data_IF_255532971541
#
_entry.id   IF_255532971541
#
_cell.length_a   1.000
_cell.length_b   1.000
_cell.length_c   1.000
_cell.angle_alpha   90.00
_cell.angle_beta   90.00
_cell.angle_gamma   90.00
#
_symmetry.space_group_name_H-M   'P 1'
#
loop_
_entity.id
_entity.type
_entity.pdbx_description
1 polymer ?
#
# COMPACT_ATOMS: atom_id res chain seq x y z
N UNK A 1 28.19 -12.27 11.20
CA UNK A 1 27.53 -12.20 13.07
C UNK A 1 27.63 -11.21 13.54
N UNK A 2 28.74 -10.42 13.18
CA UNK A 2 28.93 -9.27 14.04
C UNK A 2 27.63 -7.99 13.23
N UNK A 3 27.86 -8.13 12.15
CA UNK A 3 26.95 -6.72 11.21
C UNK A 3 25.49 -6.90 11.59
N UNK A 4 24.97 -8.05 11.99
CA UNK A 4 23.26 -7.94 12.28
C UNK A 4 23.54 -7.50 13.48
N UNK A 5 24.49 -7.75 14.40
CA UNK A 5 24.50 -6.97 15.58
C UNK A 5 24.60 -5.74 15.67
N UNK A 6 25.34 -4.86 14.76
CA UNK A 6 25.67 -3.75 14.98
C UNK A 6 24.15 -2.91 14.64
N UNK A 7 23.60 -3.19 13.29
CA UNK A 7 22.51 -2.55 12.95
C UNK A 7 21.73 -2.42 13.81
N UNK A 8 21.15 -3.80 14.55
CA UNK A 8 20.26 -3.91 15.81
C UNK A 8 20.40 -3.15 16.74
N UNK A 9 21.32 -3.02 16.85
CA UNK A 9 21.76 -1.68 18.29
C UNK A 9 21.76 -0.13 17.74
N UNK A 10 21.54 -0.01 16.42
CA UNK A 10 21.50 1.16 15.75
C UNK A 10 20.03 1.60 15.77
N UNK A 11 19.11 0.69 15.31
CA UNK A 11 17.70 0.48 15.73
C UNK A 11 17.14 0.74 16.91
N UNK A 12 18.07 0.30 18.16
CA UNK A 12 17.48 0.33 19.28
C UNK A 12 18.02 1.88 19.86
N UNK A 13 19.09 2.69 19.35
CA UNK A 13 19.64 3.91 19.33
C UNK A 13 18.28 5.15 18.76
N UNK A 14 17.95 4.61 17.77
CA UNK A 14 16.91 5.52 17.03
C UNK A 14 15.35 5.12 17.78
N UNK A 15 14.79 3.98 18.18
CA UNK A 15 13.56 4.17 18.65
C UNK A 15 13.75 4.61 20.21
N UNK A 16 14.64 4.46 21.14
CA UNK A 16 14.97 5.37 22.00
C UNK A 16 15.16 6.59 22.00
N UNK A 17 15.90 7.47 21.17
CA UNK A 17 15.90 8.81 20.47
C UNK A 17 16.97 9.22 21.11
N UNK A 18 17.87 7.85 21.51
CA UNK A 18 18.86 8.39 22.43
C UNK A 18 19.72 9.89 21.91
N UNK A 19 20.31 10.75 23.19
CA UNK A 19 21.12 11.78 22.82
C UNK A 19 22.36 11.21 22.62
N UNK A 20 23.35 10.33 23.06
CA UNK A 20 24.56 9.59 22.80
C UNK A 20 24.86 9.32 21.33
N UNK A 21 24.34 9.64 20.32
CA UNK A 21 24.49 9.25 19.02
C UNK A 21 26.51 8.91 18.76
N UNK A 22 27.11 8.82 19.68
CA UNK A 22 28.75 8.38 19.56
C UNK A 22 28.35 7.32 20.06
N UNK A 23 27.58 6.27 20.61
CA UNK A 23 27.07 5.06 21.10
C UNK A 23 27.20 4.30 20.38
N UNK A 24 26.46 4.37 18.90
CA UNK A 24 26.39 3.81 17.60
C UNK A 24 27.71 3.79 17.03
N UNK A 25 28.86 4.82 17.16
CA UNK A 25 30.13 4.72 16.56
C UNK A 25 31.11 3.37 17.56
N UNK A 26 30.70 2.94 18.57
CA UNK A 26 31.13 1.89 19.80
C UNK A 26 30.74 0.51 19.33
N UNK A 27 29.93 0.33 18.19
CA UNK A 27 29.30 -0.83 17.64
C UNK A 27 29.85 -1.34 16.70
N UNK A 28 30.50 -0.46 15.74
CA UNK A 28 31.40 -0.88 14.38
C UNK A 28 31.59 -0.17 13.80
N UNK A 29 32.05 -0.46 12.52
CA UNK A 29 32.01 0.54 11.32
C UNK A 29 30.93 0.34 10.74
N UNK A 30 30.16 1.28 10.09
CA UNK A 30 29.19 1.80 9.03
C UNK A 30 29.79 1.75 7.67
N UNK A 31 30.31 0.73 6.72
CA UNK A 31 31.18 0.88 5.73
C UNK A 31 30.18 0.39 4.06
N UNK A 32 29.19 -0.28 4.25
CA UNK A 32 28.55 -0.43 3.35
C UNK A 32 27.35 0.64 2.92
N UNK A 33 26.74 1.00 1.42
CA UNK A 33 25.55 1.69 1.18
C UNK A 33 24.54 1.19 1.75
N UNK A 34 23.93 -0.31 1.90
CA UNK A 34 23.20 -0.85 1.89
C UNK A 34 22.84 -0.95 3.79
N UNK A 35 23.89 -0.36 3.91
CA UNK A 35 23.88 -0.14 5.89
C UNK A 35 23.38 0.87 6.17
N UNK A 36 23.97 1.95 5.25
CA UNK A 36 23.52 3.62 5.07
C UNK A 36 22.02 3.92 4.94
N UNK A 37 21.69 2.91 3.87
CA UNK A 37 20.50 3.15 3.48
C UNK A 37 19.25 2.46 4.42
N UNK A 38 19.66 1.47 4.94
CA UNK A 38 18.87 0.83 5.90
C UNK A 38 18.54 1.38 7.43
N UNK A 39 19.85 2.10 7.84
CA UNK A 39 19.78 3.29 9.16
C UNK A 39 18.68 4.05 8.87
N UNK A 40 19.10 4.68 7.22
CA UNK A 40 18.15 6.28 6.73
C UNK A 40 16.77 5.73 6.57
N UNK A 41 16.10 4.59 6.12
CA UNK A 41 14.90 4.06 6.08
C UNK A 41 14.24 4.33 7.70
N UNK A 42 14.97 3.03 8.57
CA UNK A 42 14.40 2.96 9.60
C UNK A 42 14.29 4.19 10.05
N UNK A 43 15.36 5.39 10.13
CA UNK A 43 15.03 6.71 10.87
C UNK A 43 13.58 7.35 10.12
N UNK A 44 13.31 6.91 9.21
CA UNK A 44 12.73 7.52 8.75
C UNK A 44 10.76 7.14 8.32
N UNK A 45 11.21 5.84 8.77
CA UNK A 45 9.74 5.02 9.43
C UNK A 45 9.48 5.71 10.61
N UNK A 46 10.44 5.20 11.65
CA UNK A 46 10.18 5.42 12.85
C UNK A 46 9.34 7.06 13.29
N UNK A 47 10.09 8.06 12.65
CA UNK A 47 9.84 9.40 12.89
C UNK A 47 8.90 9.70 11.60
N UNK A 48 8.11 8.85 11.16
CA UNK A 48 6.49 9.16 10.13
C UNK A 48 5.52 10.13 11.29
N UNK A 49 5.57 9.85 11.98
CA UNK A 49 4.42 10.81 13.22
C UNK A 49 5.21 12.28 14.14
N UNK A 50 6.53 12.27 14.05
CA UNK A 50 7.88 12.71 14.93
C UNK A 50 8.27 13.74 14.34
N UNK A 51 7.76 15.25 14.20
CA UNK A 51 8.82 16.11 13.72
C UNK A 51 10.24 16.05 14.74
N UNK A 52 10.86 15.62 14.08
CA UNK A 52 12.42 16.18 15.09
C UNK A 52 13.10 17.57 14.58
N UNK A 53 13.65 17.92 15.43
CA UNK A 53 14.33 19.27 15.04
C UNK A 53 15.61 19.06 14.36
N UNK A 54 15.86 19.98 13.50
CA UNK A 54 16.90 20.31 12.42
C UNK A 54 18.35 19.98 13.34
N UNK A 55 18.38 20.63 14.24
CA UNK A 55 19.46 20.20 14.93
C UNK A 55 19.98 18.64 16.00
N UNK A 56 18.67 18.30 15.67
CA UNK A 56 18.48 17.23 16.49
C UNK A 56 19.94 15.95 16.13
N UNK A 57 20.85 15.28 17.08
CA UNK A 57 21.56 14.38 16.72
C UNK A 57 21.70 13.39 15.56
N UNK A 58 20.04 12.59 15.59
CA UNK A 58 19.52 11.53 14.65
C UNK A 58 19.47 12.23 13.57
N UNK A 59 19.09 13.46 13.24
CA UNK A 59 18.78 14.09 11.57
C UNK A 59 20.15 14.16 11.22
N UNK A 60 20.94 15.10 12.20
CA UNK A 60 22.62 15.20 11.82
C UNK A 60 23.20 14.01 11.44
N UNK A 61 23.07 12.82 11.97
CA UNK A 61 23.34 11.45 11.43
C UNK A 61 23.26 11.11 10.54
N UNK A 62 21.77 10.77 10.09
CA UNK A 62 21.49 10.83 8.60
C UNK A 62 21.63 11.15 7.29
N UNK A 63 21.93 12.91 7.68
CA UNK A 63 22.13 13.86 7.07
C UNK A 63 23.71 13.46 6.61
N UNK A 64 24.63 13.21 7.26
CA UNK A 64 25.78 12.81 6.74
C UNK A 64 25.93 11.19 6.73
N UNK A 65 25.02 10.25 6.58
CA UNK A 65 24.91 9.25 6.05
C UNK A 65 24.51 9.21 4.73
N UNK A 66 23.79 9.91 3.81
CA UNK A 66 23.46 10.54 2.93
C UNK A 66 24.38 11.59 2.29
N UNK A 67 24.81 12.23 2.87
CA UNK A 67 25.73 13.05 2.43
C UNK A 67 27.38 12.76 1.75
N UNK A 68 27.31 11.21 2.71
CA UNK A 68 28.79 10.44 2.43
C UNK A 68 28.45 9.30 1.45
N UNK A 69 27.43 9.33 1.22
CA UNK A 69 27.10 8.34 -0.15
C UNK A 69 27.12 8.69 -1.69
N UNK A 70 27.96 8.50 -2.23
CA UNK A 70 27.76 8.67 -3.78
C UNK A 70 26.46 8.75 -4.58
N UNK A 71 25.81 9.91 -4.55
CA UNK A 71 24.42 9.53 -5.33
C UNK A 71 24.02 9.60 -6.52
N UNK A 72 25.18 9.76 -7.34
CA UNK A 72 25.01 9.72 -8.80
C UNK A 72 24.95 8.19 -9.48
N UNK A 73 25.08 7.12 -9.01
CA UNK A 73 24.36 6.36 -9.29
C UNK A 73 22.55 5.89 -9.33
N UNK A 74 22.26 6.09 -10.33
CA UNK A 74 20.28 5.61 -10.03
C UNK A 74 20.40 4.61 -9.06
N UNK A 75 20.38 3.70 -8.97
CA UNK A 75 20.34 2.63 -8.32
C UNK A 75 20.38 3.02 -6.73
N UNK A 76 21.44 3.75 -6.32
CA UNK A 76 22.03 3.59 -5.36
C UNK A 76 20.92 5.19 -4.66
N UNK A 77 21.10 6.05 -5.30
CA UNK A 77 20.09 7.11 -4.92
C UNK A 77 18.82 6.80 -4.67
N UNK A 78 18.28 6.21 -5.32
CA UNK A 78 16.53 5.53 -5.55
C UNK A 78 16.15 5.16 -3.85
N UNK A 79 17.36 3.87 -3.57
CA UNK A 79 17.24 3.23 -2.81
C UNK A 79 17.54 4.07 -1.27
N UNK A 80 18.48 4.88 -1.32
CA UNK A 80 18.77 6.10 0.03
C UNK A 80 17.28 6.51 0.04
N UNK A 81 16.68 7.20 -0.85
CA UNK A 81 16.03 8.43 -1.06
C UNK A 81 14.54 8.03 -0.94
N UNK A 82 14.31 6.81 -1.07
CA UNK A 82 13.11 5.89 -1.43
C UNK A 82 11.12 6.32 -0.26
N UNK A 83 12.36 6.21 1.09
CA UNK A 83 11.46 6.40 1.72
C UNK A 83 11.44 8.19 2.31
N UNK A 84 12.30 9.03 2.07
CA UNK A 84 12.01 10.27 2.45
C UNK A 84 10.45 11.02 2.25
N UNK A 85 9.48 10.33 0.46
CA UNK A 85 8.57 10.61 0.89
C UNK A 85 7.42 10.66 1.51
N UNK A 86 7.61 9.18 2.74
CA UNK A 86 6.53 9.06 4.03
C UNK A 86 6.54 10.68 5.09
N UNK A 87 8.12 10.73 4.84
CA UNK A 87 8.76 12.01 5.97
C UNK A 87 8.25 13.33 5.53
N UNK A 88 7.52 13.99 6.48
CA UNK A 88 6.90 15.45 5.71
C UNK A 88 8.10 16.40 6.17
N UNK A 89 8.72 16.01 7.09
CA UNK A 89 10.11 16.85 7.58
C UNK A 89 11.44 16.38 6.47
N UNK A 90 11.58 15.73 5.62
CA UNK A 90 12.76 15.02 4.54
C UNK A 90 13.24 16.12 3.88
N UNK A 91 12.48 17.25 3.62
CA UNK A 91 13.16 18.31 2.78
C UNK A 91 14.12 19.42 3.72
N UNK A 92 13.37 19.10 4.96
CA UNK A 92 14.12 20.07 5.87
C UNK A 92 15.30 19.52 6.09
N UNK A 93 15.23 17.59 6.75
CA UNK A 93 16.43 17.31 7.30
C UNK A 93 17.44 17.64 6.11
N UNK A 94 17.46 17.29 5.16
CA UNK A 94 18.33 16.79 4.27
C UNK A 94 18.56 17.96 3.08
N UNK A 95 18.75 19.22 3.12
CA UNK A 95 19.00 20.41 2.24
C UNK A 95 19.91 19.73 0.88
N UNK A 96 20.76 19.11 1.26
CA UNK A 96 21.89 18.63 0.39
C UNK A 96 21.72 18.11 -0.79
N UNK A 97 20.47 17.66 -0.76
CA UNK A 97 19.61 16.57 -1.90
C UNK A 97 18.38 17.63 -2.67
N UNK A 98 18.86 18.72 -2.31
CA UNK A 98 17.58 19.27 -3.17
C UNK A 98 17.53 19.15 -4.82
N UNK A 99 18.45 19.19 -5.54
CA UNK A 99 17.87 18.50 -7.01
C UNK A 99 17.76 17.27 -7.16
N UNK A 100 18.11 16.20 -6.09
CA UNK A 100 17.01 14.74 -6.05
C UNK A 100 15.53 15.19 -6.09
N UNK A 101 14.98 16.23 -5.13
CA UNK A 101 13.81 16.30 -4.52
C UNK A 101 12.46 15.44 -6.07
N UNK A 102 12.54 16.31 -7.00
CA UNK A 102 11.96 16.04 -8.04
C UNK A 102 11.02 14.56 -8.40
N UNK A 103 12.23 14.18 -8.37
CA UNK A 103 12.71 12.62 -8.77
C UNK A 103 12.38 11.89 -7.75
N UNK A 104 12.10 11.80 -6.37
CA UNK A 104 12.04 11.53 -5.16
C UNK A 104 10.29 11.59 -5.15
N UNK A 105 9.67 12.71 -5.42
CA UNK A 105 8.05 12.98 -5.20
C UNK A 105 7.23 12.09 -6.54
N UNK A 106 8.43 11.52 -7.21
CA UNK A 106 7.69 10.84 -8.26
C UNK A 106 7.54 8.88 -8.40
N UNK A 107 6.21 8.61 -7.98
CA UNK A 107 6.50 7.43 -7.44
C UNK A 107 5.89 6.53 -8.33
N UNK A 108 6.84 5.79 -8.81
CA UNK A 108 6.60 4.43 -9.98
C UNK A 108 5.60 3.13 -9.15
N UNK A 109 5.19 2.36 -9.88
CA UNK A 109 4.66 1.21 -9.74
C UNK A 109 5.92 0.28 -8.47
N UNK A 110 6.67 -0.19 -9.21
CA UNK A 110 7.79 -0.86 -8.72
C UNK A 110 8.43 -0.13 -7.42
N UNK A 111 8.11 1.47 -7.30
CA UNK A 111 8.65 1.57 -5.87
C UNK A 111 7.88 1.71 -4.96
N UNK A 112 6.35 1.50 -4.98
CA UNK A 112 5.10 1.27 -4.56
C UNK A 112 5.21 0.02 -3.94
N UNK A 113 5.46 -0.78 -4.52
CA UNK A 113 5.19 -2.24 -4.41
C UNK A 113 6.96 -2.80 -3.28
N UNK A 114 7.97 -2.03 -3.56
CA UNK A 114 9.01 -2.29 -2.40
C UNK A 114 8.75 -1.30 -1.78
N UNK A 115 8.15 -0.35 -1.37
CA UNK A 115 7.56 0.25 -0.01
C UNK A 115 6.51 -0.76 0.53
N UNK A 116 5.55 -0.98 0.14
CA UNK A 116 4.55 -1.71 0.88
C UNK A 116 4.92 -2.82 1.41
N UNK A 117 5.63 -3.60 0.70
CA UNK A 117 6.31 -5.19 0.95
C UNK A 117 7.05 -4.27 2.25
N UNK A 118 8.02 -3.56 2.44
CA UNK A 118 9.00 -2.91 3.13
C UNK A 118 8.44 -2.67 4.41
N UNK A 119 7.42 -2.16 4.53
CA UNK A 119 6.11 -1.73 5.92
C UNK A 119 5.30 -2.64 6.14
N UNK A 120 4.55 -3.64 5.43
CA UNK A 120 3.57 -4.56 5.95
C UNK A 120 4.52 -5.62 5.95
N UNK A 121 5.02 -6.28 5.34
CA UNK A 121 5.91 -7.86 5.08
C UNK A 121 6.94 -7.84 6.05
N UNK A 122 8.33 -7.11 5.39
CA UNK A 122 9.77 -6.79 5.86
C UNK A 122 9.93 -6.93 6.87
N UNK A 123 8.92 -6.25 8.50
CA UNK A 123 9.27 -5.39 9.02
C UNK A 123 8.38 -6.05 10.51
N UNK A 124 9.44 -5.51 11.24
CA UNK A 124 8.71 -5.40 13.07
C UNK A 124 8.76 -4.36 13.37
N UNK A 125 7.89 -3.36 12.53
CA UNK A 125 7.46 -2.48 13.03
C UNK A 125 5.81 -2.34 13.80
N UNK A 126 5.58 -1.58 14.79
CA UNK A 126 4.29 -1.58 15.32
C UNK A 126 3.17 -1.43 14.39
N UNK A 127 2.57 -1.99 14.59
CA UNK A 127 1.08 -2.04 14.09
C UNK A 127 0.97 0.22 13.91
N UNK A 128 1.03 0.71 14.55
CA UNK A 128 0.26 2.50 14.52
C UNK A 128 1.69 2.93 13.71
N UNK A 129 2.76 2.63 13.19
CA UNK A 129 3.73 2.59 12.02
C UNK A 129 3.87 2.17 10.61
N UNK A 130 3.07 1.00 10.85
CA UNK A 130 2.84 0.67 9.79
C UNK A 130 1.34 1.24 8.93
N UNK A 131 0.53 1.39 9.81
CA UNK A 131 -0.39 2.32 9.38
C UNK A 131 -0.17 3.99 8.99
N UNK A 132 0.61 4.29 9.46
CA UNK A 132 0.66 5.42 9.75
C UNK A 132 1.83 5.83 8.22
N UNK A 133 2.80 5.13 8.10
CA UNK A 133 3.23 4.96 6.67
C UNK A 133 2.95 4.71 5.48
N UNK A 134 1.73 3.65 5.59
CA UNK A 134 0.98 3.40 4.73
C UNK A 134 -0.16 4.28 4.49
N UNK A 135 -0.74 5.35 5.81
CA UNK A 135 -0.82 6.12 4.85
C UNK A 135 -0.43 7.40 4.29
N UNK A 136 0.49 8.28 4.57
CA UNK A 136 1.16 8.48 4.05
C UNK A 136 1.69 8.42 2.55
N UNK A 137 1.77 7.04 2.73
CA UNK A 137 1.80 6.66 1.06
C UNK A 137 1.00 6.81 0.21
N UNK A 138 -0.36 6.55 0.29
CA UNK A 138 -1.50 6.88 -0.09
C UNK A 138 -1.84 7.77 -0.10
N UNK A 139 -1.04 9.32 0.43
CA UNK A 139 -1.35 10.55 0.76
C UNK A 139 -0.46 11.45 -0.40
N UNK A 140 0.39 10.48 -0.67
CA UNK A 140 1.76 10.94 -1.92
C UNK A 140 0.92 10.13 -3.15
N UNK A 141 0.26 8.91 -3.39
CA UNK A 141 -0.40 8.60 -4.36
C UNK A 141 -1.71 9.10 -5.01
N UNK A 142 -2.05 9.52 -4.11
CA UNK A 142 -3.22 10.55 -4.54
C UNK A 142 -3.44 11.41 -5.81
N UNK A 143 -1.71 12.35 -5.80
CA UNK A 143 -1.43 13.51 -6.75
C UNK A 143 -0.68 12.58 -7.87
N UNK A 144 -0.72 10.97 -8.06
CA UNK A 144 0.52 10.30 -8.91
C UNK A 144 -0.72 10.02 -10.04
N UNK A 145 -0.25 10.12 -11.70
CA UNK A 145 -1.22 9.92 -12.99
C UNK A 145 -1.07 8.76 -12.87
N UNK A 146 -0.73 7.53 -12.36
CA UNK A 146 -0.76 6.05 -12.20
C UNK A 146 -1.28 5.55 -10.91
N UNK A 147 -2.21 6.87 -10.24
CA UNK A 147 -2.74 5.78 -8.72
C UNK A 147 -3.56 4.86 -9.07
N UNK A 148 -4.64 5.23 -10.42
CA UNK A 148 -5.46 3.85 -10.32
C UNK A 148 -4.81 2.32 -10.43
N UNK A 149 -3.56 2.29 -11.34
CA UNK A 149 -2.89 1.18 -11.75
C UNK A 149 -2.12 0.81 -10.61
N UNK A 150 -1.49 1.20 -9.83
CA UNK A 150 -1.00 1.32 -8.45
C UNK A 150 -1.82 0.35 -7.16
N UNK A 151 -3.10 1.13 -6.84
CA UNK A 151 -4.09 1.00 -5.82
C UNK A 151 -4.93 -0.53 -6.23
N UNK A 152 -5.17 -0.64 -7.30
CA UNK A 152 -5.83 -2.13 -7.71
C UNK A 152 -4.77 -3.10 -8.28
N UNK A 153 -3.35 -3.00 -8.83
CA UNK A 153 -2.35 -3.71 -8.52
C UNK A 153 -2.36 -5.18 -7.41
N UNK A 154 -2.29 -6.39 -8.13
CA UNK A 154 -2.51 -7.54 -7.29
C UNK A 154 -1.21 -7.56 -5.90
N UNK A 155 0.01 -6.82 -6.43
CA UNK A 155 0.56 -6.70 -5.15
C UNK A 155 0.63 -6.24 -4.07
N UNK A 156 -0.41 -4.98 -4.50
CA UNK A 156 -0.62 -4.11 -3.00
C UNK A 156 -1.75 -4.90 -2.34
N UNK A 157 -3.07 -5.67 -3.22
CA UNK A 157 -3.56 -5.96 -2.39
C UNK A 157 -3.26 -7.41 -1.81
N UNK A 158 -2.40 -8.56 -2.46
CA UNK A 158 -1.52 -9.51 -1.82
C UNK A 158 -1.24 -8.97 -0.60
N UNK A 159 -0.09 -7.98 -0.35
CA UNK A 159 0.51 -7.45 0.56
C UNK A 159 -0.40 -6.61 1.90
N UNK A 160 -1.60 -6.40 1.68
CA UNK A 160 -2.64 -5.88 2.57
C UNK A 160 -3.74 -7.19 3.15
N UNK A 161 -3.69 -8.09 2.40
CA UNK A 161 -4.67 -9.49 2.57
C UNK A 161 -3.32 -10.04 3.38
N UNK A 162 -2.35 -10.55 3.32
CA UNK A 162 -1.46 -10.98 3.71
C UNK A 162 -0.89 -10.70 5.40
N UNK A 163 -0.87 -9.49 5.39
CA UNK A 163 -0.83 -8.81 6.44
C UNK A 163 -1.61 -8.67 7.16
N UNK A 164 -3.00 -8.15 6.97
CA UNK A 164 -4.22 -8.71 7.97
C UNK A 164 -4.52 -9.60 8.29
N UNK A 165 -4.13 -11.35 7.55
CA UNK A 165 -4.57 -12.40 8.21
C UNK A 165 -3.68 -12.73 9.23
N UNK A 166 -1.92 -11.89 9.49
CA UNK A 166 -1.25 -11.98 10.48
C UNK A 166 -1.50 -11.61 11.65
N UNK A 167 -2.39 -10.79 11.29
CA UNK A 167 -2.87 -9.74 12.82
C UNK A 167 -4.00 -10.69 13.94
N UNK A 168 -4.10 -10.39 14.71
CA UNK A 168 -5.30 -11.15 15.23
C UNK A 168 -6.22 -10.46 15.15
N UNK A 169 -6.28 -9.18 14.79
CA UNK A 169 -7.68 -8.54 14.05
C UNK A 169 -7.90 -8.68 12.40
N UNK A 170 -7.81 -9.46 11.92
CA UNK A 170 -7.51 -9.45 10.47
C UNK A 170 -8.63 -8.73 9.87
N UNK A 171 -10.05 -8.27 10.21
CA UNK A 171 -10.66 -8.03 9.66
C UNK A 171 -10.77 -6.47 9.58
N UNK A 172 -10.61 -5.71 11.07
CA UNK A 172 -10.36 -4.48 11.35
C UNK A 172 -9.36 -3.89 10.67
N UNK A 173 -7.90 -4.15 10.52
CA UNK A 173 -6.87 -4.32 10.22
C UNK A 173 -7.15 -3.86 7.82
N UNK A 174 -7.83 -5.07 7.68
CA UNK A 174 -8.37 -5.14 6.74
C UNK A 174 -9.21 -3.85 6.01
N UNK A 175 -10.11 -3.37 6.51
CA UNK A 175 -11.16 -2.37 6.27
C UNK A 175 -10.43 -1.36 6.55
N UNK A 176 -9.30 -0.91 7.88
CA UNK A 176 -9.03 0.18 8.00
C UNK A 176 -7.62 0.58 7.03
N UNK A 177 -7.41 -0.56 6.19
CA UNK A 177 -6.37 -0.07 4.88
C UNK A 177 -7.01 0.06 3.89
N UNK A 178 -8.29 -0.71 3.36
CA UNK A 178 -9.04 0.03 2.56
C UNK A 178 -9.51 1.10 2.62
N UNK A 179 -9.70 1.26 4.22
CA UNK A 179 -10.62 2.64 4.27
C UNK A 179 -9.48 4.14 3.93
N UNK A 180 -8.09 4.02 4.31
CA UNK A 180 -7.43 4.53 3.78
C UNK A 180 -7.29 4.80 2.65
N UNK A 181 -7.05 4.06 1.62
CA UNK A 181 -7.31 3.52 0.21
C UNK A 181 -8.18 5.08 -0.12
N UNK A 182 -9.38 4.55 0.23
CA UNK A 182 -10.65 5.39 -0.15
C UNK A 182 -10.51 6.64 -0.05
N UNK A 183 -10.19 7.31 1.43
CA UNK A 183 -10.48 8.29 1.64
C UNK A 183 -8.90 9.28 0.80
N UNK A 184 -8.11 8.88 1.05
CA UNK A 184 -7.21 9.39 0.44
C UNK A 184 -6.79 9.71 -1.30
N UNK A 185 -6.98 8.10 -1.38
CA UNK A 185 -6.83 8.14 -2.95
C UNK A 185 -8.04 8.51 -3.99
N UNK A 186 -9.31 7.75 -3.40
CA UNK A 186 -10.07 7.63 -4.57
C UNK A 186 -11.56 8.38 -4.19
N UNK A 187 -11.61 8.64 -3.14
CA UNK A 187 -12.38 10.00 -2.57
C UNK A 187 -12.44 10.92 -2.75
N UNK A 188 -11.09 11.78 -3.49
CA UNK A 188 -10.83 13.39 -3.87
C UNK A 188 -11.95 12.85 -5.63
N UNK A 189 -11.74 11.91 -5.82
CA UNK A 189 -12.24 12.26 -7.79
C UNK A 189 -13.71 11.49 -7.63
N UNK A 190 -14.32 11.91 -6.37
CA UNK A 190 -15.98 11.27 -6.23
C UNK A 190 -15.84 9.99 -6.71
N UNK A 191 -15.31 8.88 -6.43
CA UNK A 191 -15.63 7.66 -6.36
C UNK A 191 -16.31 7.12 -5.53
N UNK A 192 -16.96 5.95 -5.64
CA UNK A 192 -17.82 4.97 -4.83
C UNK A 192 -16.61 3.88 -4.21
N UNK A 193 -16.74 3.63 -2.91
CA UNK A 193 -15.96 2.51 -2.17
C UNK A 193 -16.03 0.98 -2.65
N UNK A 194 -17.70 0.91 -3.01
CA UNK A 194 -17.68 0.15 -3.97
C UNK A 194 -17.03 -0.87 -4.89
N UNK A 195 -16.05 0.14 -5.74
CA UNK A 195 -15.25 -0.60 -7.00
C UNK A 195 -14.12 -1.30 -6.56
N UNK A 196 -13.57 -0.46 -5.36
CA UNK A 196 -12.22 -1.38 -4.44
C UNK A 196 -12.72 -2.62 -4.08
N UNK A 197 -14.21 -2.60 -3.14
CA UNK A 197 -14.77 -4.28 -2.49
C UNK A 197 -15.25 -4.70 -3.54
N UNK A 198 -15.57 -5.06 -5.58
CA UNK A 198 -15.60 -5.59 -6.13
C UNK A 198 -14.40 -5.91 -6.97
N UNK A 199 -13.50 -5.30 -6.83
CA UNK A 199 -12.03 -5.40 -7.84
C UNK A 199 -11.27 -6.62 -6.32
N UNK A 200 -11.37 -6.32 -5.59
CA UNK A 200 -10.41 -6.91 -4.47
C UNK A 200 -11.12 -8.52 -4.30
N UNK A 201 -12.66 -8.11 -4.25
CA UNK A 201 -13.74 -10.04 -4.43
C UNK A 201 -12.68 -10.43 -5.49
N UNK A 202 -12.86 -9.74 -7.59
CA UNK A 202 -12.41 -10.88 -8.15
C UNK A 202 -11.38 -11.28 -8.33
N UNK A 203 -10.35 -10.03 -7.49
CA UNK A 203 -8.64 -10.44 -7.25
C UNK A 203 -8.67 -11.94 -6.36
N UNK A 204 -8.87 -11.75 -5.38
CA UNK A 204 -8.91 -12.65 -3.95
C UNK A 204 -9.52 -13.81 -4.39
N UNK A 205 -10.91 -13.58 -4.98
CA UNK A 205 -11.66 -14.99 -5.52
C UNK A 205 -10.64 -15.85 -6.67
N UNK A 206 -10.26 -14.95 -7.51
CA UNK A 206 -9.49 -16.01 -8.75
C UNK A 206 -7.64 -15.87 -8.48
N UNK A 207 -7.18 -15.55 -7.87
CA UNK A 207 -5.73 -15.20 -7.26
C UNK A 207 -5.36 -16.45 -6.27
N UNK A 208 -4.04 -16.92 -6.43
CA UNK A 208 -3.51 -17.78 -5.33
C UNK A 208 -2.42 -17.11 -4.45
N UNK A 209 -3.24 -16.37 -3.71
CA UNK A 209 -2.46 -15.09 -2.42
C UNK A 209 -2.15 -15.99 -1.10
N UNK A 210 -3.30 -16.55 -0.44
CA UNK A 210 -3.52 -17.32 0.17
C UNK A 210 -4.42 -18.60 0.16
N UNK A 211 -4.48 -19.10 1.05
CA UNK A 211 -5.15 -20.35 1.24
C UNK A 211 -6.62 -20.60 1.40
N UNK A 212 -7.20 -21.13 0.47
CA UNK A 212 -8.51 -21.34 0.92
C UNK A 212 -9.19 -21.18 1.81
N UNK A 213 -9.25 -21.38 2.90
CA UNK A 213 -9.66 -21.08 4.41
C UNK A 213 -9.55 -19.37 4.22
N UNK A 214 -8.08 -18.64 4.00
CA UNK A 214 -8.42 -17.20 4.47
C UNK A 214 -8.95 -17.32 3.35
N UNK A 215 -8.91 -17.50 2.18
CA UNK A 215 -10.13 -16.88 0.70
C UNK A 215 -11.36 -16.77 1.11
N UNK A 216 -11.83 -17.56 2.01
CA UNK A 216 -13.29 -17.43 2.17
C UNK A 216 -13.37 -16.61 3.19
N UNK A 217 -12.79 -16.25 4.40
CA UNK A 217 -12.92 -15.52 5.24
C UNK A 217 -12.96 -13.98 4.81
N UNK A 218 -11.69 -13.60 3.83
CA UNK A 218 -11.59 -12.31 3.61
C UNK A 218 -12.44 -12.19 2.26
N UNK A 219 -13.23 -12.89 1.29
CA UNK A 219 -14.45 -12.86 0.34
C UNK A 219 -15.73 -12.08 1.53
N UNK A 220 -16.13 -13.12 2.52
CA UNK A 220 -16.31 -12.97 3.40
C UNK A 220 -16.81 -11.30 3.77
N UNK A 221 -15.14 -10.97 4.15
CA UNK A 221 -15.68 -9.53 5.01
C UNK A 221 -15.89 -8.44 3.60
N UNK A 222 -15.46 -8.69 2.31
CA UNK A 222 -15.40 -7.92 1.28
C UNK A 222 -16.59 -7.92 1.11
N UNK A 223 -17.75 -9.24 1.31
CA UNK A 223 -19.18 -9.39 0.99
C UNK A 223 -19.97 -8.73 1.59
N UNK A 224 -20.15 -7.99 3.03
CA UNK A 224 -20.22 -7.93 3.90
C UNK A 224 -20.59 -6.36 3.96
N UNK A 225 -19.16 -5.77 3.44
CA UNK A 225 -18.92 -4.37 3.20
C UNK A 225 -19.53 -3.57 1.73
N UNK A 226 -19.83 -4.90 0.99
CA UNK A 226 -20.42 -4.19 -0.68
C UNK A 226 -22.05 -4.04 -0.61
N UNK A 227 -21.89 -2.43 -0.82
CA UNK A 227 -23.18 -1.71 -0.65
C UNK A 227 -23.75 -2.11 -2.53
N UNK A 228 -24.79 -3.67 -2.65
CA UNK A 228 -25.71 -4.47 -3.78
C UNK A 228 -26.18 -3.38 -4.35
N UNK A 229 -26.98 -2.46 -3.65
CA UNK A 229 -27.84 -1.39 -4.23
C UNK A 229 -26.90 -0.35 -5.23
N UNK A 230 -25.66 0.08 -4.70
CA UNK A 230 -24.90 0.75 -5.62
C UNK A 230 -24.99 0.74 -6.90
N UNK A 231 -25.62 2.04 -7.41
CA UNK A 231 -25.94 2.44 -9.37
C UNK A 231 -24.42 2.91 -9.65
N UNK A 232 -24.26 1.73 -10.35
CA UNK A 232 -22.89 2.48 -11.51
C UNK A 232 -23.06 3.61 -12.37
N UNK A 233 -21.94 4.66 -11.94
CA UNK A 233 -21.45 5.72 -12.39
C UNK A 233 -20.56 5.65 -13.83
N UNK A 234 -21.15 4.73 -14.56
CA UNK A 234 -20.36 4.82 -16.07
C UNK A 234 -19.15 5.92 -16.42
N UNK A 235 -19.75 6.90 -16.02
CA UNK A 235 -18.59 8.26 -16.36
C UNK A 235 -17.83 8.30 -15.58
N UNK A 236 -18.13 8.38 -14.22
CA UNK A 236 -16.93 7.85 -13.41
C UNK A 236 -15.80 7.09 -13.44
N UNK A 237 -14.52 7.98 -13.70
CA UNK A 237 -13.45 7.13 -14.23
C UNK A 237 -12.88 5.69 -13.49
N UNK A 238 -13.39 5.64 -12.02
CA UNK A 238 -13.39 4.41 -11.40
C UNK A 238 -14.51 2.97 -12.16
N UNK A 239 -15.95 3.68 -11.63
CA UNK A 239 -16.94 3.26 -12.08
C UNK A 239 -16.50 1.84 -13.76
N UNK A 240 -16.03 2.88 -14.73
CA UNK A 240 -15.94 2.78 -16.08
C UNK A 240 -14.52 1.54 -16.49
N UNK A 241 -13.90 1.02 -15.06
CA UNK A 241 -13.02 0.08 -15.33
C UNK A 241 -14.18 -1.74 -15.54
N UNK A 242 -15.51 -1.47 -14.88
CA UNK A 242 -16.70 -2.56 -15.29
C UNK A 242 -16.94 -2.24 -16.45
N UNK A 243 -17.11 -1.71 -16.94
CA UNK A 243 -17.29 -1.70 -18.51
C UNK A 243 -16.84 -1.96 -19.56
N UNK A 244 -15.24 -1.99 -19.32
CA UNK A 244 -14.09 -2.75 -19.31
C UNK A 244 -14.02 -3.75 -19.55
N UNK A 245 -14.44 -4.30 -18.21
CA UNK A 245 -13.36 -5.80 -17.78
C UNK A 245 -14.85 -6.31 -17.45
N UNK A 246 -16.21 -6.51 -17.69
CA UNK A 246 -17.37 -6.94 -17.28
C UNK A 246 -17.14 -8.59 -17.86
N UNK A 247 -16.76 -9.15 -18.50
CA UNK A 247 -16.78 -10.43 -19.22
C UNK A 247 -15.48 -10.84 -18.53
N UNK A 248 -14.32 -10.67 -18.12
CA UNK A 248 -13.63 -11.23 -16.70
C UNK A 248 -13.36 -11.22 -15.34
N UNK A 249 -14.72 -10.05 -15.28
CA UNK A 249 -15.15 -10.32 -13.85
C UNK A 249 -16.41 -10.73 -13.82
N UNK A 250 -17.33 -11.59 -14.48
CA UNK A 250 -17.76 -12.34 -14.42
C UNK A 250 -17.47 -13.59 -14.45
N UNK A 251 -16.53 -13.99 -15.72
CA UNK A 251 -16.13 -15.14 -15.84
C UNK A 251 -15.06 -15.64 -14.30
N UNK A 252 -14.12 -14.86 -13.58
CA UNK A 252 -13.83 -14.80 -12.14
C UNK A 252 -14.64 -15.28 -11.04
N UNK A 253 -16.05 -14.48 -11.29
CA UNK A 253 -16.96 -14.69 -9.67
C UNK A 253 -17.74 -15.83 -10.11
N UNK A 254 -17.55 -16.34 -11.46
CA UNK A 254 -18.54 -17.76 -11.89
C UNK A 254 -17.31 -19.02 -11.47
N UNK A 255 -16.41 -18.74 -11.75
CA UNK A 255 -14.90 -19.74 -11.73
C UNK A 255 -14.46 -19.99 -9.72
N UNK A 256 -15.02 -18.53 -9.48
CA UNK A 256 -14.94 -18.88 -7.42
C UNK A 256 -16.07 -18.70 -6.91
N UNK A 257 -17.30 -19.38 -7.77
CA UNK A 257 -18.53 -19.65 -7.06
C UNK A 257 -18.52 -20.28 -5.52
N UNK A 258 -17.69 -21.19 -5.54
CA UNK A 258 -17.29 -22.13 -4.17
C UNK A 258 -16.87 -21.16 -2.71
N UNK A 259 -16.24 -19.65 -3.01
CA UNK A 259 -16.43 -19.11 -2.21
C UNK A 259 -17.41 -18.40 -1.54
N UNK A 260 -18.34 -18.05 -2.35
CA UNK A 260 -19.29 -17.26 -2.12
C UNK A 260 -20.89 -17.89 -1.69
N UNK A 261 -20.63 -19.39 -1.80
CA UNK A 261 -22.01 -20.19 -1.95
C UNK A 261 -21.46 -21.14 -0.68
N UNK A 262 -21.72 -20.60 0.31
CA UNK A 262 -21.87 -22.00 1.78
C UNK A 262 -22.79 -21.81 2.19
N UNK A 263 -23.52 -22.44 2.47
CA UNK A 263 -24.55 -22.70 3.03
C UNK A 263 -24.58 -22.22 4.32
N UNK A 264 -24.13 -22.23 5.19
CA UNK A 264 -23.61 -21.31 6.37
C UNK A 264 -24.19 -19.75 6.18
N UNK A 265 -24.33 -19.49 5.31
CA UNK A 265 -24.42 -17.90 4.79
C UNK A 265 -25.29 -17.30 4.04
N UNK A 266 -26.52 -17.82 3.66
CA UNK A 266 -27.65 -17.12 3.00
C UNK A 266 -27.30 -15.50 2.37
N UNK A 267 -27.19 -15.01 2.87
CA UNK A 267 -27.27 -13.44 2.66
C UNK A 267 -25.68 -13.36 1.41
N UNK A 268 -24.71 -14.12 1.85
CA UNK A 268 -23.91 -14.12 1.02
C UNK A 268 -24.17 -14.34 -0.33
N UNK A 269 -25.16 -15.36 -0.66
CA UNK A 269 -25.54 -16.07 -1.93
C UNK A 269 -25.93 -15.09 -2.39
N UNK A 270 -27.36 -14.62 -1.55
CA UNK A 270 -28.35 -13.40 -2.39
C UNK A 270 -27.34 -11.81 -2.76
N UNK A 271 -26.01 -11.34 -2.15
CA UNK A 271 -25.52 -10.57 -2.65
C UNK A 271 -24.49 -10.72 -3.78
N UNK A 272 -24.76 -12.12 -3.61
CA UNK A 272 -23.24 -12.51 -5.25
C UNK A 272 -24.43 -12.90 -6.49
N UNK A 273 -25.51 -13.01 -6.12
CA UNK A 273 -26.56 -13.31 -7.56
C UNK A 273 -27.24 -12.19 -7.69
N UNK A 274 -27.25 -11.06 -6.90
CA UNK A 274 -27.61 -9.45 -7.21
C UNK A 274 -26.22 -9.05 -7.65
N UNK A 275 -25.58 -9.04 -7.00
CA UNK A 275 -23.70 -8.49 -8.13
C UNK A 275 -23.69 -9.20 -9.68
N UNK A 276 -23.80 -10.49 -9.84
CA UNK A 276 -24.02 -11.12 -10.87
C UNK A 276 -25.02 -10.58 -11.71
N UNK A 277 -26.12 -10.35 -11.45
CA UNK A 277 -27.41 -9.51 -12.19
C UNK A 277 -27.11 -8.55 -12.45
N UNK A 278 -26.46 -7.69 -12.15
CA UNK A 278 -26.24 -6.11 -11.94
C UNK A 278 -24.97 -5.96 -13.00
N UNK A 279 -23.95 -7.00 -12.83
CA UNK A 279 -23.10 -6.47 -13.81
C UNK A 279 -23.55 -6.92 -15.26
N UNK A 280 -24.46 -8.51 -14.91
CA UNK A 280 -24.96 -8.76 -16.33
C UNK A 280 -25.58 -7.78 -17.33
N UNK A 281 -26.92 -6.54 -16.47
CA UNK A 281 -27.20 -5.91 -17.00
C UNK A 281 -26.40 -4.74 -18.00
N UNK A 282 -25.36 -4.35 -16.69
CA UNK A 282 -24.43 -3.58 -17.84
C UNK A 282 -24.34 -3.98 -19.36
N UNK A 283 -23.93 -5.25 -19.39
CA UNK A 283 -23.78 -5.73 -20.88
C UNK A 283 -24.45 -5.40 -21.79
N UNK A 284 -25.71 -6.22 -21.07
CA UNK A 284 -27.24 -5.55 -22.62
C UNK A 284 -27.08 -4.25 -22.99
N UNK A 285 -26.98 -2.98 -21.64
CA UNK A 285 -26.74 -1.71 -22.06
C UNK A 285 -25.78 -1.42 -22.68
N UNK A 286 -24.60 -1.82 -22.35
CA UNK A 286 -23.31 -1.68 -23.95
C UNK A 286 -23.50 -2.24 -25.04
N UNK A 287 -24.55 -3.82 -25.39
CA UNK A 287 -24.55 -3.82 -26.16
C UNK A 287 -25.45 -3.12 -27.30
N UNK A 288 -26.85 -2.76 -26.73
CA UNK A 288 -27.50 -1.92 -26.85
C UNK A 288 -27.02 -0.10 -27.44
N UNK A 289 -26.04 0.28 -26.41
CA UNK A 289 -25.34 1.65 -27.12
C UNK A 289 -24.80 1.12 -28.46
N UNK A 290 -23.83 -0.15 -28.87
CA UNK A 290 -23.03 -0.17 -29.80
C UNK A 290 -23.94 -0.57 -31.11
N UNK A 291 -24.68 -0.99 -31.09
CA UNK A 291 -25.96 -1.57 -31.87
C UNK A 291 -26.78 -0.18 -32.54
N UNK A 292 -26.64 1.25 -31.44
CA UNK A 292 -27.15 2.38 -32.09
C UNK A 292 -26.13 3.41 -32.51
N UNK A 293 -24.88 2.97 -32.50
CA UNK A 293 -23.74 3.81 -33.40
C UNK A 293 -23.22 3.33 -34.39
N UNK A 294 -23.43 1.92 -34.76
CA UNK A 294 -23.81 1.68 -36.48
C UNK A 294 -24.36 1.95 -36.80
#
# INVERSE_FOLDING_TARGET
MEQKSVFSRIKESIRNNHDNINDIFLHGMIRSVDQKVNIVKYFLIMNVKNTLPKNNSLVRFTNNLIGSTPLDDFETREHMLLYCMLNRDSKNYYPRIESCWEKVSRIAVYNCSKIVSGILYDSNYSLDVKLECFKKLMMVLANNNNKRAIITESFLINNIVNFSIKTNKSTEILLELIKIIYETVMQPDGSNIFVIYLRWIVKVGSGNYCNLKDKKVIIKILMNQIDVNYNFNLDNKWDSWIRVNYFNILEKLKTSKNLFCDEEYPEIVEKYDCLMSKISEIIELNKKRRSRAS
#
